data_IF_486643501716
#
_entry.id   IF_486643501716
#
_cell.length_a   1.000
_cell.length_b   1.000
_cell.length_c   1.000
_cell.angle_alpha   90.00
_cell.angle_beta   90.00
_cell.angle_gamma   90.00
#
_symmetry.space_group_name_H-M   'P 1'
#
loop_
_entity.id
_entity.type
_entity.pdbx_description
1 polymer ?
#
# COMPACT_ATOMS: atom_id res chain seq x y z
N UNK A 1 3.71 -14.27 9.65
CA UNK A 1 5.19 -14.68 9.26
C UNK A 1 4.62 -15.85 8.00
N UNK A 2 4.55 -15.03 6.58
CA UNK A 2 4.50 -15.65 5.28
C UNK A 2 5.24 -16.54 5.21
N UNK A 3 4.99 -17.55 4.35
CA UNK A 3 5.75 -18.61 4.17
C UNK A 3 6.84 -18.11 2.96
N UNK A 4 7.87 -18.71 3.75
CA UNK A 4 9.08 -18.82 2.47
C UNK A 4 9.23 -19.65 1.11
N UNK A 5 8.86 -19.16 0.44
CA UNK A 5 8.33 -19.81 -1.01
C UNK A 5 7.66 -19.33 -1.75
N UNK A 6 6.62 -18.87 -2.01
CA UNK A 6 5.27 -18.09 -2.82
C UNK A 6 5.57 -16.75 -3.07
N UNK A 7 5.33 -16.52 -4.21
CA UNK A 7 4.59 -15.00 -4.62
C UNK A 7 3.66 -14.75 -3.47
N UNK A 8 3.90 -13.39 -3.24
CA UNK A 8 2.82 -12.38 -2.60
C UNK A 8 1.68 -11.97 -3.18
N UNK A 9 0.73 -12.23 -2.72
CA UNK A 9 -0.46 -11.89 -3.22
C UNK A 9 -0.76 -9.99 -3.56
N UNK A 10 -1.63 -9.67 -4.26
CA UNK A 10 -2.05 -8.51 -4.18
C UNK A 10 -2.67 -7.76 -3.17
N UNK A 11 -3.22 -8.65 -2.14
CA UNK A 11 -3.80 -8.19 -0.94
C UNK A 11 -2.86 -7.82 -0.05
N UNK A 12 -1.63 -9.02 0.08
CA UNK A 12 -1.05 -9.19 0.94
C UNK A 12 0.20 -7.69 0.53
N UNK A 13 0.23 -7.18 -0.16
CA UNK A 13 1.09 -5.90 -0.94
C UNK A 13 0.17 -4.22 -0.43
N UNK A 14 -1.49 -4.51 -0.93
CA UNK A 14 -2.00 -3.17 -0.82
C UNK A 14 -2.38 -3.35 0.75
N UNK A 15 -2.75 -3.97 1.69
CA UNK A 15 -2.87 -4.10 2.92
C UNK A 15 -1.85 -3.70 3.71
N UNK A 16 -0.76 -4.60 3.57
CA UNK A 16 0.70 -3.97 3.85
C UNK A 16 1.28 -2.91 3.72
N UNK A 17 1.12 -2.58 2.79
CA UNK A 17 1.24 -0.66 2.16
C UNK A 17 -0.12 0.64 3.57
N UNK A 18 -1.18 -0.15 3.53
CA UNK A 18 -2.58 0.24 3.92
C UNK A 18 -1.79 0.61 5.71
N UNK A 19 -1.51 -0.11 5.72
CA UNK A 19 -0.79 -0.74 7.34
C UNK A 19 -0.17 -0.09 7.77
N UNK A 20 1.19 0.95 7.06
CA UNK A 20 2.17 1.70 6.79
C UNK A 20 1.55 2.94 6.32
N UNK A 21 0.71 3.34 6.43
CA UNK A 21 -0.23 4.61 6.77
C UNK A 21 -0.29 5.11 5.33
N UNK A 22 -0.24 4.34 4.19
CA UNK A 22 -0.69 5.25 2.37
C UNK A 22 -2.18 4.64 2.29
N UNK A 23 -2.58 6.18 1.66
CA UNK A 23 -3.84 5.59 1.20
C UNK A 23 -3.96 4.57 0.69
N UNK A 24 -5.91 4.09 0.20
CA UNK A 24 -5.57 2.58 -0.94
C UNK A 24 -5.60 3.63 -2.03
N UNK A 25 -5.21 4.52 -2.87
CA UNK A 25 -4.89 4.98 -4.14
C UNK A 25 -2.99 4.67 -4.06
N UNK A 26 -2.43 5.62 -2.97
CA UNK A 26 -1.24 5.18 -3.43
C UNK A 26 -0.68 3.79 -2.95
N UNK A 27 -1.16 2.75 -2.20
CA UNK A 27 -1.07 1.24 -1.84
C UNK A 27 -1.41 0.91 -3.48
N UNK A 28 -2.61 1.08 -3.96
CA UNK A 28 -2.83 0.48 -5.32
C UNK A 28 -1.72 0.86 -6.73
N UNK A 29 -1.06 2.30 -5.81
CA UNK A 29 -0.21 2.90 -7.58
C UNK A 29 1.17 1.89 -7.28
N UNK A 30 1.57 1.95 -6.06
CA UNK A 30 3.06 0.94 -5.53
C UNK A 30 2.21 -0.85 -5.80
N UNK A 31 1.33 -1.43 -5.52
CA UNK A 31 0.87 -2.70 -5.68
C UNK A 31 1.58 -2.81 -7.42
N UNK A 32 0.59 -1.57 -8.24
CA UNK A 32 0.49 -2.30 -9.14
C UNK A 32 2.09 -2.16 -10.04
N UNK A 33 3.18 -1.20 -9.44
CA UNK A 33 4.31 -1.54 -10.11
C UNK A 33 4.95 -2.69 -9.62
N UNK A 34 4.85 -2.66 -8.62
CA UNK A 34 5.65 -4.49 -7.78
C UNK A 34 4.85 -5.73 -8.82
N UNK A 35 3.90 -5.63 -9.72
CA UNK A 35 3.13 -6.48 -10.40
C UNK A 35 4.21 -6.49 -11.75
N UNK A 36 4.08 -5.25 -12.36
CA UNK A 36 5.27 -5.45 -13.37
C UNK A 36 6.66 -5.36 -13.23
N UNK A 37 7.04 -5.26 -12.04
CA UNK A 37 8.34 -5.76 -11.34
C UNK A 37 8.53 -7.19 -11.52
N UNK A 38 7.86 -7.72 -10.29
CA UNK A 38 8.17 -9.28 -9.68
C UNK A 38 7.29 -9.89 -9.46
N UNK A 39 6.37 -9.87 -10.66
CA UNK A 39 4.60 -10.01 -10.30
C UNK A 39 4.57 -10.65 -8.84
N UNK A 40 4.88 -9.72 -7.91
CA UNK A 40 4.65 -9.65 -6.22
C UNK A 40 5.46 -10.97 -5.57
N UNK A 41 6.97 -11.23 -6.29
CA UNK A 41 7.63 -12.32 -5.86
C UNK A 41 8.87 -11.42 -5.17
N UNK A 42 8.73 -11.78 -3.88
CA UNK A 42 9.35 -11.33 -3.10
C UNK A 42 11.22 -11.59 -3.09
N UNK A 43 10.68 -12.62 -3.68
CA UNK A 43 12.52 -13.49 -4.11
C UNK A 43 12.63 -13.26 -5.48
N UNK A 44 11.99 -12.60 -5.48
CA UNK A 44 12.64 -12.15 -7.44
C UNK A 44 14.26 -11.55 -7.49
N UNK A 45 14.89 -11.74 -8.28
CA UNK A 45 16.46 -11.60 -9.12
C UNK A 45 16.17 -11.70 -10.53
N UNK A 46 17.36 -10.78 -10.97
CA UNK A 46 17.12 -10.82 -12.43
C UNK A 46 18.58 -10.21 -12.26
N UNK A 47 19.67 -11.20 -13.02
CA UNK A 47 20.85 -10.76 -12.91
C UNK A 47 21.59 -9.69 -13.95
N UNK A 48 20.62 -8.79 -15.22
CA UNK A 48 20.37 -8.68 -15.95
C UNK A 48 20.95 -7.10 -15.65
N UNK A 49 21.59 -5.93 -16.15
CA UNK A 49 22.13 -4.75 -15.93
C UNK A 49 23.26 -5.33 -14.87
N UNK A 50 23.95 -5.82 -15.11
CA UNK A 50 25.19 -5.45 -14.28
C UNK A 50 25.47 -5.71 -13.06
N UNK A 51 26.86 -5.28 -12.11
CA UNK A 51 26.91 -5.04 -10.83
C UNK A 51 26.05 -6.53 -10.18
N UNK A 52 25.50 -5.45 -9.09
CA UNK A 52 24.72 -6.86 -8.08
C UNK A 52 23.19 -7.54 -8.22
N UNK A 53 23.09 -7.12 -9.60
CA UNK A 53 21.45 -7.22 -10.41
C UNK A 53 20.32 -6.54 -9.58
N UNK A 54 19.01 -6.74 -9.96
CA UNK A 54 18.03 -6.45 -9.63
C UNK A 54 17.14 -7.69 -8.72
N UNK A 55 16.81 -6.91 -7.45
CA UNK A 55 16.76 -7.67 -5.93
C UNK A 55 14.73 -7.58 -5.74
N UNK A 56 14.25 -8.60 -5.54
CA UNK A 56 13.10 -8.34 -4.52
C UNK A 56 11.67 -7.43 -5.59
N UNK A 57 10.52 -7.11 -4.59
CA UNK A 57 9.31 -6.88 -5.34
C UNK A 57 9.93 -5.43 -6.16
N UNK A 58 10.99 -4.71 -5.36
CA UNK A 58 10.69 -3.43 -6.53
C UNK A 58 12.20 -3.68 -7.27
N UNK A 59 12.77 -4.60 -7.54
CA UNK A 59 13.56 -5.13 -8.00
C UNK A 59 14.72 -3.81 -7.87
N UNK A 60 15.43 -3.50 -6.93
CA UNK A 60 16.21 -2.76 -6.30
C UNK A 60 17.50 -3.01 -7.15
N UNK A 61 18.20 -2.01 -7.04
CA UNK A 61 19.69 -1.82 -7.89
C UNK A 61 20.60 -1.05 -7.24
N UNK A 62 21.79 -1.49 -7.82
CA UNK A 62 23.02 -0.84 -7.16
C UNK A 62 23.12 -0.07 -5.73
N UNK A 63 23.03 1.21 -5.54
CA UNK A 63 22.89 1.76 -4.12
C UNK A 63 22.02 1.53 -3.76
N UNK A 64 20.50 1.42 -4.12
CA UNK A 64 19.52 0.93 -3.11
C UNK A 64 19.55 -0.45 -2.22
N UNK A 65 20.03 -1.20 -4.06
CA UNK A 65 19.61 -2.50 -3.05
C UNK A 65 21.32 -2.83 -1.92
N UNK A 66 22.16 -2.16 -1.92
CA UNK A 66 23.14 -2.14 -1.00
C UNK A 66 22.88 -1.31 0.58
N UNK A 67 22.17 -0.45 0.33
CA UNK A 67 21.49 0.40 1.62
C UNK A 67 20.57 -0.92 2.13
N UNK A 68 19.65 -1.41 1.29
CA UNK A 68 19.03 -2.39 1.97
C UNK A 68 19.41 -3.52 2.73
N UNK A 69 20.57 -3.59 2.06
CA UNK A 69 21.72 -4.78 2.49
C UNK A 69 22.53 -4.40 4.11
N UNK A 70 22.65 -2.88 3.84
CA UNK A 70 23.14 -2.19 5.17
C UNK A 70 22.40 -2.52 6.04
N UNK A 71 20.82 -2.06 5.75
CA UNK A 71 19.77 -1.94 6.78
C UNK A 71 19.75 -3.26 6.89
N UNK A 72 19.59 -4.73 6.73
CA UNK A 72 18.74 -5.78 6.78
C UNK A 72 19.67 -6.99 6.82
N UNK A 73 20.81 -6.75 6.49
CA UNK A 73 21.93 -7.50 6.14
C UNK A 73 21.71 -8.60 5.00
N UNK A 74 21.05 -8.37 4.11
CA UNK A 74 20.70 -9.65 3.47
C UNK A 74 20.45 -8.34 2.24
N UNK A 75 20.34 -8.91 0.73
CA UNK A 75 19.48 -8.44 -0.19
C UNK A 75 17.94 -8.30 0.06
N UNK A 76 17.64 -7.95 -0.96
CA UNK A 76 16.28 -7.19 -1.03
C UNK A 76 15.16 -8.90 -1.27
N UNK A 77 16.21 -9.77 -2.64
CA UNK A 77 15.15 -11.14 -2.64
C UNK A 77 15.74 -11.99 -1.84
N UNK A 78 16.26 -11.62 -0.72
CA UNK A 78 16.43 -12.66 0.83
C UNK A 78 15.64 -12.62 2.22
N UNK A 79 14.98 -10.83 1.59
CA UNK A 79 14.08 -10.66 2.04
C UNK A 79 12.56 -11.10 2.09
N UNK A 80 11.89 -10.52 3.36
CA UNK A 80 10.25 -11.25 3.40
C UNK A 80 9.62 -9.98 3.27
N UNK A 81 8.20 -10.49 2.87
CA UNK A 81 7.95 -9.10 2.11
C UNK A 81 8.05 -7.94 3.46
N UNK A 82 7.31 -7.77 4.25
CA UNK A 82 6.91 -7.14 5.43
C UNK A 82 8.23 -6.14 5.35
N UNK A 83 9.99 -6.88 5.59
CA UNK A 83 10.99 -6.10 5.49
C UNK A 83 11.64 -4.84 4.30
N UNK A 84 10.35 -5.66 2.94
CA UNK A 84 10.68 -5.05 1.53
C UNK A 84 10.03 -3.69 1.71
N UNK A 85 8.57 -3.66 2.08
CA UNK A 85 7.63 -3.23 2.44
C UNK A 85 7.88 -1.87 2.99
N UNK A 86 8.53 -2.36 4.62
CA UNK A 86 9.21 -1.54 5.21
C UNK A 86 10.17 -0.80 5.14
N UNK A 87 11.34 -1.05 4.12
CA UNK A 87 12.24 -0.55 3.58
C UNK A 87 11.64 0.81 2.58
N UNK A 88 10.65 0.19 1.62
CA UNK A 88 10.06 1.28 0.69
C UNK A 88 9.02 2.37 1.57
N UNK A 89 9.02 2.21 2.75
CA UNK A 89 8.56 3.30 3.56
C UNK A 89 9.06 4.02 4.30
N UNK A 90 10.42 3.63 4.59
CA UNK A 90 11.26 3.55 5.42
C UNK A 90 11.69 5.39 5.26
N UNK A 91 12.71 6.19 6.08
CA UNK A 91 13.24 7.41 5.63
C UNK A 91 14.51 7.39 4.93
N UNK A 92 14.73 5.87 4.71
CA UNK A 92 16.01 5.82 3.95
C UNK A 92 16.73 7.47 2.61
N UNK A 93 17.43 8.28 2.33
CA UNK A 93 17.22 9.34 1.66
C UNK A 93 16.81 9.21 0.85
N UNK A 94 17.06 8.03 -0.09
CA UNK A 94 16.88 8.06 -1.35
C UNK A 94 15.38 6.78 -1.86
N UNK A 95 15.24 6.34 -0.91
CA UNK A 95 13.58 5.52 -1.03
C UNK A 95 12.73 6.83 -0.84
N UNK A 96 13.14 7.60 0.50
CA UNK A 96 12.29 8.93 0.89
C UNK A 96 11.75 9.83 0.05
N UNK A 97 12.87 10.21 -0.52
CA UNK A 97 12.86 11.49 -1.87
C UNK A 97 12.28 10.64 -2.90
N UNK A 98 12.84 9.78 -3.54
CA UNK A 98 12.02 9.31 -4.97
C UNK A 98 9.92 8.82 -4.35
N UNK A 99 9.76 8.81 -3.04
CA UNK A 99 8.43 7.89 -3.09
C UNK A 99 8.06 9.86 -2.86
N UNK A 100 8.83 10.52 -2.22
CA UNK A 100 7.77 12.13 -1.83
C UNK A 100 7.52 12.22 -3.38
N UNK A 101 8.84 12.67 -4.43
CA UNK A 101 8.67 12.80 -5.75
C UNK A 101 7.55 11.93 -6.36
N UNK A 102 6.98 10.66 -6.23
CA UNK A 102 6.33 10.22 -6.96
C UNK A 102 4.64 10.51 -6.54
N UNK A 103 4.54 10.73 -5.39
CA UNK A 103 3.52 11.09 -4.99
C UNK A 103 2.79 12.77 -4.63
N UNK A 104 4.04 13.84 -4.30
CA UNK A 104 3.92 15.58 -4.67
C UNK A 104 2.87 15.49 -5.23
N UNK A 105 2.06 14.87 -6.61
CA UNK A 105 1.19 15.64 -7.46
C UNK A 105 0.07 15.42 -6.84
N UNK A 106 -0.12 14.33 -5.81
CA UNK A 106 -1.28 13.60 -5.15
C UNK A 106 -2.10 12.99 -6.61
N UNK A 107 -3.39 12.74 -6.49
CA UNK A 107 -4.52 12.11 -7.45
C UNK A 107 -4.94 11.09 -7.18
N UNK A 108 -5.52 10.31 -8.19
CA UNK A 108 -5.86 9.32 -8.60
C UNK A 108 -4.80 8.02 -8.78
N UNK A 109 -5.70 7.13 -8.37
CA UNK A 109 -4.53 5.73 -8.27
C UNK A 109 -4.14 5.46 -9.91
N UNK A 110 -4.52 5.97 -10.95
CA UNK A 110 -4.04 5.93 -12.13
C UNK A 110 -2.54 6.95 -11.93
N UNK A 111 -3.09 7.88 -11.59
CA UNK A 111 -2.09 8.63 -11.70
C UNK A 111 -1.05 8.92 -11.11
N UNK A 112 -1.43 8.33 -9.72
CA UNK A 112 -0.41 7.82 -8.62
C UNK A 112 0.83 6.53 -8.97
N UNK A 113 0.15 5.81 -9.98
CA UNK A 113 0.62 4.42 -10.49
C UNK A 113 1.49 5.00 -11.75
N UNK A 114 0.87 5.77 -12.40
CA UNK A 114 2.21 6.65 -13.80
C UNK A 114 3.29 7.19 -13.20
N UNK A 115 2.91 8.09 -11.82
CA UNK A 115 3.81 8.73 -11.60
C UNK A 115 4.95 8.02 -10.69
N UNK A 116 4.37 6.75 -9.99
CA UNK A 116 5.19 6.07 -9.03
C UNK A 116 6.24 5.51 -10.66
N UNK A 117 5.89 4.39 -11.71
CA UNK A 117 6.68 4.51 -12.28
C UNK A 117 7.74 5.10 -13.14
N UNK A 118 7.67 6.75 -13.16
CA UNK A 118 8.19 7.37 -13.81
C UNK A 118 9.05 8.09 -13.25
N UNK A 119 8.93 8.28 -11.49
CA UNK A 119 9.83 8.81 -10.65
C UNK A 119 10.43 7.88 -9.62
N UNK A 120 9.49 6.75 -9.27
CA UNK A 120 10.14 5.55 -8.62
C UNK A 120 10.81 4.41 -9.11
N UNK A 121 10.36 4.04 -9.59
CA UNK A 121 10.84 3.13 -10.98
C UNK A 121 11.90 3.31 -12.12
N UNK A 122 11.77 4.83 -12.47
CA UNK A 122 12.60 5.40 -13.38
C UNK A 122 12.94 4.12 -14.55
N UNK A 123 12.08 3.84 -15.07
CA UNK A 123 12.38 2.94 -17.17
C UNK A 123 12.35 4.22 -17.74
N UNK A 124 11.67 4.48 -17.93
CA UNK A 124 11.83 5.82 -19.22
C UNK A 124 10.77 5.50 -20.04
N UNK A 125 9.80 4.67 -19.89
CA UNK A 125 8.95 4.06 -20.94
C UNK A 125 7.23 5.17 -20.86
N UNK A 126 6.88 5.93 -21.30
CA UNK A 126 5.85 6.46 -20.98
C UNK A 126 4.37 5.63 -21.16
N UNK A 127 4.58 4.82 -22.33
CA UNK A 127 3.24 4.00 -22.90
C UNK A 127 3.41 2.69 -21.75
N UNK A 128 4.28 2.43 -20.74
CA UNK A 128 4.62 1.54 -20.05
C UNK A 128 3.72 2.06 -18.47
N UNK A 129 4.38 3.29 -18.13
CA UNK A 129 3.99 4.00 -17.22
C UNK A 129 2.40 4.55 -17.09
N UNK A 130 1.93 4.62 -18.56
CA UNK A 130 0.55 4.79 -18.44
C UNK A 130 -0.40 3.28 -18.13
N UNK A 131 0.60 2.18 -18.72
CA UNK A 131 -0.18 1.20 -18.05
C UNK A 131 -0.45 0.75 -16.80
N UNK A 132 0.97 0.60 -16.20
CA UNK A 132 0.78 0.67 -14.62
C UNK A 132 -0.10 1.63 -14.46
N UNK A 133 -0.38 2.80 -14.58
CA UNK A 133 -1.42 3.41 -14.28
C UNK A 133 -2.96 2.79 -14.05
N UNK A 134 -2.96 2.46 -15.10
CA UNK A 134 -4.50 1.65 -15.40
C UNK A 134 -4.39 0.21 -14.77
N UNK A 135 -3.15 0.39 -14.50
CA UNK A 135 -3.61 -0.98 -13.36
C UNK A 135 -3.91 -0.94 -12.41
N UNK A 136 -3.61 0.27 -11.77
CA UNK A 136 -3.29 0.93 -10.47
C UNK A 136 -5.00 1.41 -10.40
N UNK A 137 -5.31 2.15 -11.19
CA UNK A 137 -6.76 1.90 -11.21
C UNK A 137 -8.00 0.90 -10.96
N UNK A 138 -7.46 -0.05 -11.67
CA UNK A 138 -8.27 -1.62 -11.04
C UNK A 138 -7.97 -2.14 -9.89
N UNK A 139 -6.67 -2.07 -9.28
CA UNK A 139 -6.37 -2.19 -8.13
C UNK A 139 -7.53 -1.45 -6.96
N UNK A 140 -7.55 -0.08 -7.38
CA UNK A 140 -7.97 0.71 -6.46
C UNK A 140 -9.20 0.34 -6.37
N UNK A 141 -10.10 0.29 -7.27
CA UNK A 141 -11.41 0.47 -7.54
C UNK A 141 -11.81 -1.26 -6.64
N UNK A 142 -10.94 -1.75 -6.84
CA UNK A 142 -11.39 -3.39 -6.11
C UNK A 142 -11.43 -3.45 -4.40
N UNK A 143 -10.99 -2.04 -3.51
CA UNK A 143 -10.87 -1.75 -2.55
C UNK A 143 -11.41 -0.56 -2.14
N UNK A 144 -11.74 -0.09 -3.10
CA UNK A 144 -12.42 1.07 -2.62
C UNK A 144 -14.40 0.80 -2.50
N UNK A 145 -14.61 -0.73 -3.07
CA UNK A 145 -15.77 -1.11 -3.16
C UNK A 145 -15.90 -2.49 -2.47
N UNK A 146 -14.93 -2.19 -1.21
CA UNK A 146 -14.89 -3.30 0.05
C UNK A 146 -15.82 -2.19 1.09
N UNK A 147 -16.08 -2.97 1.87
CA UNK A 147 -16.65 -1.97 3.02
C UNK A 147 -15.49 -2.01 3.99
N UNK A 148 -14.93 -1.02 4.52
CA UNK A 148 -13.76 -0.90 5.40
C UNK A 148 -14.08 -1.45 6.77
N UNK A 149 -13.78 -2.62 6.80
CA UNK A 149 -13.86 -4.10 8.23
C UNK A 149 -12.86 -3.58 8.59
N UNK A 150 -12.72 -2.36 9.19
CA UNK A 150 -11.92 -1.87 10.19
C UNK A 150 -11.32 -0.56 11.05
N UNK A 151 -12.05 0.54 10.74
CA UNK A 151 -11.82 1.53 10.83
C UNK A 151 -12.99 1.18 12.57
N UNK A 152 -12.39 0.77 13.51
CA UNK A 152 -13.16 0.53 15.04
C UNK A 152 -12.86 2.03 15.39
N UNK A 153 -14.06 3.21 14.79
CA UNK A 153 -14.03 4.49 15.73
C UNK A 153 -14.28 4.18 17.18
N UNK A 154 -12.70 4.52 17.82
CA UNK A 154 -13.03 4.67 19.05
C UNK A 154 -13.80 6.22 19.84
N UNK A 155 -14.52 6.05 19.95
CA UNK A 155 -15.03 7.37 20.25
C UNK A 155 -15.21 7.09 21.85
N UNK A 156 -13.98 7.77 22.41
CA UNK A 156 -14.31 7.62 24.01
C UNK A 156 -14.77 8.98 23.79
N UNK A 157 -15.76 9.20 23.84
CA UNK A 157 -16.40 10.66 24.65
C UNK A 157 -18.15 10.38 23.88
N UNK A 158 -19.21 11.52 24.60
CA UNK A 158 -20.37 11.35 24.75
C UNK A 158 -20.66 11.66 23.06
N UNK A 159 -20.81 10.69 22.44
CA UNK A 159 -21.62 10.96 21.27
C UNK A 159 -23.69 11.72 20.97
N UNK A 160 -23.17 12.81 21.01
CA UNK A 160 -24.93 13.50 20.34
C UNK A 160 -25.45 13.16 19.02
N UNK A 161 -26.04 12.28 19.05
CA UNK A 161 -27.07 12.29 17.19
C UNK A 161 -28.28 12.87 17.77
N UNK A 162 -28.17 13.87 16.47
CA UNK A 162 -30.00 14.62 16.75
C UNK A 162 -30.54 14.19 15.81
N UNK A 163 -31.52 13.78 15.92
CA UNK A 163 -32.47 13.03 15.42
C UNK A 163 -33.84 13.92 15.69
N UNK A 164 -34.55 14.11 14.88
CA UNK A 164 -36.18 14.47 14.55
C UNK A 164 -37.02 13.98 14.78
N UNK A 165 -37.06 11.97 14.77
CA UNK A 165 -37.62 11.04 14.98
C UNK A 165 -36.92 9.99 15.50
N UNK A 166 -37.91 8.77 15.96
CA UNK A 166 -36.79 8.09 16.10
C UNK A 166 -36.36 7.13 15.11
N UNK A 167 -37.17 7.06 14.04
CA UNK A 167 -36.71 6.33 12.97
C UNK A 167 -35.37 6.40 12.50
N UNK A 168 -35.08 7.72 12.79
CA UNK A 168 -33.82 8.35 12.00
C UNK A 168 -32.93 8.03 13.13
N UNK A 169 -33.08 7.98 14.20
CA UNK A 169 -32.16 7.75 15.46
C UNK A 169 -31.93 5.89 15.59
N UNK A 170 -32.40 5.05 14.93
CA UNK A 170 -32.60 3.96 15.15
C UNK A 170 -31.53 3.56 13.63
N UNK A 171 -31.68 4.09 12.60
CA UNK A 171 -31.16 4.05 11.12
C UNK A 171 -29.76 4.71 11.18
N UNK A 172 -29.61 5.40 12.02
CA UNK A 172 -28.61 6.22 12.58
C UNK A 172 -27.08 5.18 13.44
N UNK A 173 -27.81 4.27 14.63
CA UNK A 173 -27.39 3.84 15.64
C UNK A 173 -26.91 2.73 14.24
N UNK A 174 -27.64 1.98 13.51
CA UNK A 174 -27.13 0.87 12.34
C UNK A 174 -26.43 1.30 11.73
N UNK A 175 -25.99 2.57 10.71
CA UNK A 175 -25.09 2.93 10.16
C UNK A 175 -23.51 3.11 11.04
N UNK A 176 -23.65 3.25 12.39
CA UNK A 176 -22.39 3.39 13.04
C UNK A 176 -21.63 2.10 13.61
N UNK A 177 -22.35 1.13 13.17
CA UNK A 177 -21.38 -0.41 13.37
C UNK A 177 -21.95 -0.88 14.26
N UNK A 178 -22.15 -2.07 14.37
CA UNK A 178 -22.65 -3.58 14.79
C UNK A 178 -21.54 -3.10 16.50
N UNK A 179 -22.62 -3.39 17.58
CA UNK A 179 -21.70 -3.93 18.95
C UNK A 179 -21.37 -2.92 19.82
N UNK A 180 -22.38 -1.97 20.16
CA UNK A 180 -22.34 -1.81 21.55
C UNK A 180 -23.26 -2.01 22.19
N UNK A 181 -22.96 -2.89 23.39
CA UNK A 181 -24.21 -2.76 24.15
C UNK A 181 -24.88 -1.72 24.76
N UNK A 182 -26.09 -1.49 24.30
CA UNK A 182 -26.33 -0.22 25.22
C UNK A 182 -27.33 -0.58 26.59
N UNK A 183 -27.45 -0.29 27.70
CA UNK A 183 -27.39 -0.48 28.51
C UNK A 183 -28.46 0.27 28.98
N UNK A 184 -29.96 0.73 28.65
CA UNK A 184 -30.91 1.70 28.68
C UNK A 184 -31.25 1.63 30.04
N UNK A 185 -30.68 2.62 30.92
CA UNK A 185 -30.58 3.51 31.65
C UNK A 185 -31.91 4.18 31.43
N UNK A 186 -33.17 4.08 31.60
CA UNK A 186 -34.62 5.09 31.07
C UNK A 186 -34.74 5.46 32.79
N UNK A 187 -34.37 6.60 33.27
CA UNK A 187 -35.53 7.03 34.45
C UNK A 187 -36.21 8.42 34.25
#
# INVERSE_FOLDING_TARGET
VAPRGGNASQDDVVRGLIARGFTVDQAAAVAANIKHESNYNPAAYNPAGGGIGAHGLFQLRGDRARAFQARYGKLPSQATLDEQLDFFASNDPEEARSRRAAFAGGGSAAQLGTAVSAKYERHGNVAEDLRRGQTAQAIAAQYNQQPQVGQQININGPVTVQANDPKELMGGIQRVGGATNYNSAVR
#
